data_IF_839935828743
#
_entry.id   IF_839935828743
#
_cell.length_a   1.000
_cell.length_b   1.000
_cell.length_c   1.000
_cell.angle_alpha   90.00
_cell.angle_beta   90.00
_cell.angle_gamma   90.00
#
_symmetry.space_group_name_H-M   'P 1'
#
loop_
_entity.id
_entity.type
_entity.pdbx_description
1 polymer ?
#
# COMPACT_ATOMS: atom_id res chain seq x y z
N UNK A 1 -2.51 -53.71 -4.82
CA UNK A 1 -2.86 -52.42 -4.81
C UNK A 1 -0.99 -52.12 -5.83
N UNK A 2 -0.99 -51.87 -7.12
CA UNK A 2 -0.20 -52.02 -7.90
C UNK A 2 0.96 -50.69 -8.59
N UNK A 3 1.86 -50.56 -8.54
CA UNK A 3 2.87 -49.39 -9.14
C UNK A 3 3.50 -50.10 -9.80
N UNK A 4 3.53 -49.93 -10.73
CA UNK A 4 4.40 -50.66 -11.83
C UNK A 4 5.92 -49.76 -12.08
N UNK A 5 7.01 -50.41 -11.89
CA UNK A 5 8.40 -49.86 -12.14
C UNK A 5 9.28 -49.88 -13.40
N UNK A 6 8.47 -49.19 -14.29
CA UNK A 6 8.35 -49.14 -15.83
C UNK A 6 9.61 -48.87 -15.99
N UNK A 7 10.64 -49.64 -15.46
CA UNK A 7 12.12 -49.77 -16.45
C UNK A 7 12.33 -49.47 -18.23
N UNK A 8 12.00 -48.40 -18.28
CA UNK A 8 11.96 -48.74 -20.21
C UNK A 8 13.34 -48.97 -20.65
N UNK A 9 13.85 -49.95 -20.91
CA UNK A 9 14.56 -49.92 -21.55
C UNK A 9 14.69 -50.27 -23.03
N UNK A 10 15.37 -49.06 -23.28
CA UNK A 10 14.64 -48.10 -24.55
C UNK A 10 15.10 -49.04 -26.06
N UNK A 11 14.73 -49.08 -26.61
CA UNK A 11 14.67 -50.44 -27.79
C UNK A 11 15.98 -49.81 -28.68
N UNK A 12 17.24 -50.34 -29.14
CA UNK A 12 18.45 -50.16 -29.61
C UNK A 12 18.03 -49.02 -30.72
N UNK A 13 17.20 -49.40 -31.27
CA UNK A 13 16.79 -48.77 -32.68
C UNK A 13 16.75 -46.79 -32.46
N UNK A 14 16.16 -46.90 -30.72
CA UNK A 14 15.85 -45.71 -30.11
C UNK A 14 16.63 -44.97 -29.62
N UNK A 15 18.13 -46.09 -28.96
CA UNK A 15 19.51 -45.25 -28.11
C UNK A 15 20.19 -44.99 -30.04
N UNK A 16 20.06 -45.44 -30.76
CA UNK A 16 20.66 -45.14 -32.38
C UNK A 16 19.87 -44.02 -32.98
N UNK A 17 18.88 -43.69 -32.84
CA UNK A 17 18.29 -42.77 -33.42
C UNK A 17 18.38 -41.03 -32.38
N UNK A 18 19.07 -41.25 -30.95
CA UNK A 18 19.64 -40.32 -30.05
C UNK A 18 20.63 -39.94 -30.58
N UNK A 19 21.23 -40.75 -30.94
CA UNK A 19 23.15 -40.40 -31.22
C UNK A 19 23.53 -39.93 -32.35
N UNK A 20 22.32 -40.37 -33.57
CA UNK A 20 22.46 -39.58 -34.87
C UNK A 20 21.86 -38.46 -34.83
N UNK A 21 20.46 -38.13 -33.73
CA UNK A 21 20.17 -36.52 -33.97
C UNK A 21 21.08 -35.71 -32.80
N UNK A 22 21.83 -36.01 -32.13
CA UNK A 22 22.86 -35.47 -31.24
C UNK A 22 24.30 -34.66 -32.11
N UNK A 23 24.35 -35.89 -33.10
CA UNK A 23 25.56 -35.68 -34.05
C UNK A 23 25.17 -34.98 -34.94
N UNK A 24 24.23 -35.20 -35.46
CA UNK A 24 23.28 -33.96 -36.38
C UNK A 24 23.33 -32.60 -36.04
N UNK A 25 22.70 -32.67 -34.53
CA UNK A 25 23.01 -30.90 -33.77
C UNK A 25 23.56 -30.46 -33.43
N UNK A 26 25.04 -30.99 -33.49
CA UNK A 26 26.43 -30.94 -33.25
C UNK A 26 27.11 -30.37 -34.82
N UNK A 27 26.84 -30.75 -36.05
CA UNK A 27 27.19 -29.88 -37.49
C UNK A 27 26.50 -29.28 -37.34
N UNK A 28 24.99 -29.05 -37.17
CA UNK A 28 24.49 -27.80 -37.70
C UNK A 28 25.10 -26.86 -36.39
N UNK A 29 25.52 -26.52 -35.21
CA UNK A 29 26.16 -26.19 -34.47
C UNK A 29 27.08 -25.32 -35.03
N UNK A 30 28.18 -26.42 -35.64
CA UNK A 30 29.10 -25.66 -36.26
C UNK A 30 28.83 -25.09 -37.55
N UNK A 31 27.36 -25.04 -38.49
CA UNK A 31 27.14 -24.58 -39.48
C UNK A 31 26.53 -23.26 -39.48
N UNK A 32 26.29 -22.29 -37.95
CA UNK A 32 25.07 -21.79 -37.42
C UNK A 32 25.85 -20.45 -37.95
N UNK A 33 27.13 -20.09 -38.75
CA UNK A 33 27.66 -19.03 -39.23
C UNK A 33 26.99 -18.67 -40.61
N UNK A 34 26.51 -19.57 -41.59
CA UNK A 34 26.03 -19.40 -42.76
C UNK A 34 24.33 -19.04 -43.08
N UNK A 35 23.76 -18.92 -41.63
CA UNK A 35 22.44 -18.82 -41.65
C UNK A 35 21.50 -19.56 -41.63
N UNK A 36 20.20 -19.26 -41.10
CA UNK A 36 19.31 -20.44 -40.76
C UNK A 36 19.08 -21.82 -42.10
N UNK A 37 18.72 -20.35 -43.31
CA UNK A 37 17.90 -21.54 -44.35
C UNK A 37 19.19 -22.45 -44.92
N UNK A 38 20.07 -21.77 -45.29
CA UNK A 38 21.47 -22.16 -45.86
C UNK A 38 21.94 -23.67 -44.90
N UNK A 39 21.45 -23.11 -43.47
CA UNK A 39 21.81 -24.66 -42.88
C UNK A 39 20.62 -25.55 -42.89
N UNK A 40 19.73 -25.19 -42.84
CA UNK A 40 18.40 -26.29 -42.97
C UNK A 40 18.75 -26.94 -44.64
N UNK A 41 18.83 -26.38 -45.63
CA UNK A 41 19.14 -26.90 -47.13
C UNK A 41 20.16 -27.54 -47.05
N UNK A 42 20.96 -27.52 -46.15
CA UNK A 42 22.09 -28.72 -45.90
C UNK A 42 22.42 -29.57 -45.20
N UNK A 43 21.09 -29.71 -44.23
CA UNK A 43 20.80 -30.65 -43.34
C UNK A 43 19.62 -30.91 -42.76
N UNK A 44 18.55 -30.81 -43.65
CA UNK A 44 17.44 -31.48 -43.56
C UNK A 44 17.52 -33.23 -43.95
N UNK A 45 17.96 -33.55 -44.56
CA UNK A 45 18.00 -35.01 -44.90
C UNK A 45 19.28 -35.46 -43.97
N UNK A 46 19.98 -34.65 -43.52
CA UNK A 46 20.86 -35.50 -42.79
C UNK A 46 21.13 -36.59 -41.57
N UNK A 47 19.99 -36.19 -40.60
CA UNK A 47 19.49 -37.65 -39.75
C UNK A 47 18.94 -38.93 -40.81
N UNK A 48 18.77 -38.47 -41.78
CA UNK A 48 18.46 -39.82 -42.64
C UNK A 48 19.53 -40.73 -43.15
N UNK A 49 20.79 -39.53 -43.69
CA UNK A 49 21.69 -40.23 -44.58
C UNK A 49 22.98 -40.87 -43.18
N UNK A 50 22.93 -40.11 -42.11
CA UNK A 50 23.99 -40.66 -41.10
C UNK A 50 23.41 -42.00 -40.65
N UNK A 51 21.82 -42.30 -40.79
CA UNK A 51 21.12 -43.66 -40.25
C UNK A 51 21.55 -44.46 -41.46
N UNK A 52 21.45 -44.40 -42.38
CA UNK A 52 21.61 -45.00 -43.84
C UNK A 52 23.37 -45.53 -44.00
N UNK A 53 24.08 -44.71 -43.93
CA UNK A 53 24.93 -44.93 -44.16
C UNK A 53 25.71 -45.77 -43.11
N UNK A 54 24.81 -45.92 -41.63
CA UNK A 54 25.24 -46.54 -40.91
C UNK A 54 24.85 -48.06 -41.05
N UNK A 55 23.70 -48.12 -40.94
CA UNK A 55 22.88 -49.35 -41.75
C UNK A 55 23.83 -50.38 -42.48
N UNK A 56 24.25 -49.43 -43.56
CA UNK A 56 25.32 -50.08 -44.37
C UNK A 56 26.56 -50.26 -44.07
N UNK A 57 27.46 -49.60 -43.07
CA UNK A 57 28.38 -49.88 -42.16
C UNK A 57 28.18 -51.16 -41.18
N UNK A 58 26.78 -51.12 -40.84
CA UNK A 58 26.54 -52.79 -39.79
C UNK A 58 27.04 -54.04 -40.07
N UNK A 59 27.45 -54.57 -41.78
CA UNK A 59 27.62 -55.37 -42.16
C UNK A 59 29.57 -55.72 -42.12
N UNK A 60 30.10 -54.94 -41.55
CA UNK A 60 31.53 -54.76 -41.23
C UNK A 60 32.00 -55.39 -39.51
N UNK A 61 31.08 -54.67 -38.81
CA UNK A 61 31.91 -54.58 -37.47
C UNK A 61 31.12 -56.16 -37.24
N UNK A 62 30.09 -56.40 -37.74
CA UNK A 62 29.94 -58.42 -37.58
C UNK A 62 31.07 -59.27 -37.94
N UNK A 63 32.42 -59.11 -37.94
CA UNK A 63 32.97 -59.82 -38.68
C UNK A 63 34.30 -59.92 -37.56
N UNK A 64 34.40 -58.86 -36.32
CA UNK A 64 35.21 -59.01 -34.68
C UNK A 64 34.03 -59.13 -34.07
N UNK A 65 34.32 -60.65 -33.75
CA UNK A 65 33.27 -61.83 -32.85
C UNK A 65 33.52 -61.19 -31.30
N UNK A 66 32.73 -60.63 -30.69
CA UNK A 66 33.14 -60.12 -29.26
C UNK A 66 31.62 -60.09 -29.01
N UNK A 67 30.75 -60.39 -27.94
CA UNK A 67 29.68 -60.08 -27.50
C UNK A 67 29.34 -59.12 -27.21
N UNK A 68 27.61 -58.59 -27.41
CA UNK A 68 27.09 -57.08 -26.89
C UNK A 68 26.84 -56.75 -25.48
N UNK A 69 27.31 -56.09 -25.02
CA UNK A 69 26.63 -55.62 -23.77
C UNK A 69 27.48 -53.85 -24.00
N UNK A 70 26.67 -53.14 -23.86
CA UNK A 70 26.73 -51.05 -23.73
C UNK A 70 28.24 -50.98 -24.70
N UNK A 71 27.51 -51.07 -25.88
CA UNK A 71 28.57 -50.68 -27.01
C UNK A 71 27.69 -49.41 -27.30
N UNK A 72 28.06 -47.99 -26.46
CA UNK A 72 27.51 -47.04 -27.07
C UNK A 72 28.33 -46.12 -28.20
N UNK A 73 27.32 -46.34 -29.18
CA UNK A 73 27.92 -45.90 -30.67
C UNK A 73 28.63 -44.48 -30.91
N UNK A 74 29.95 -44.70 -31.06
CA UNK A 74 31.09 -43.33 -31.06
C UNK A 74 30.67 -42.84 -32.94
N UNK A 75 30.03 -42.21 -33.02
CA UNK A 75 29.75 -41.25 -34.56
C UNK A 75 31.18 -40.61 -34.96
N UNK A 76 31.91 -40.52 -33.89
CA UNK A 76 32.91 -39.82 -34.12
C UNK A 76 33.78 -40.51 -34.86
N UNK A 77 34.03 -42.23 -33.98
CA UNK A 77 34.96 -42.72 -34.83
C UNK A 77 34.27 -43.11 -36.32
N UNK A 78 33.24 -42.76 -37.00
CA UNK A 78 33.21 -43.32 -38.56
C UNK A 78 33.04 -42.12 -39.07
N UNK A 79 32.44 -41.21 -38.54
CA UNK A 79 31.83 -39.79 -39.25
C UNK A 79 33.31 -38.54 -38.73
N UNK A 80 33.96 -38.81 -38.00
CA UNK A 80 34.82 -37.81 -37.36
C UNK A 80 34.39 -37.05 -36.80
N UNK A 81 34.86 -35.80 -36.44
CA UNK A 81 34.39 -34.60 -35.32
C UNK A 81 33.26 -33.82 -35.97
N UNK A 82 32.09 -33.65 -35.50
CA UNK A 82 31.11 -32.64 -36.23
C UNK A 82 31.71 -31.68 -36.91
N UNK A 83 32.76 -30.82 -36.01
CA UNK A 83 33.88 -30.10 -36.86
C UNK A 83 34.27 -30.41 -38.09
N UNK A 84 34.76 -31.34 -38.45
CA UNK A 84 35.56 -31.69 -39.55
C UNK A 84 34.23 -32.36 -40.65
N UNK A 85 33.10 -33.11 -40.01
CA UNK A 85 32.24 -33.16 -41.26
C UNK A 85 31.23 -32.18 -41.53
N UNK A 86 31.30 -30.84 -40.88
CA UNK A 86 30.96 -29.68 -41.21
C UNK A 86 31.48 -28.57 -41.86
N UNK A 87 32.59 -28.88 -41.86
CA UNK A 87 33.87 -28.63 -43.02
C UNK A 87 34.29 -29.44 -44.30
N UNK A 88 33.64 -30.37 -44.12
CA UNK A 88 33.49 -30.77 -45.48
C UNK A 88 32.13 -31.15 -46.05
N UNK A 89 31.47 -30.85 -45.13
CA UNK A 89 29.53 -30.47 -45.89
C UNK A 89 30.27 -29.08 -46.52
N UNK A 90 30.61 -27.76 -45.82
CA UNK A 90 30.87 -26.46 -46.77
C UNK A 90 31.29 -26.61 -47.83
N UNK A 91 32.64 -27.69 -48.01
CA UNK A 91 33.57 -27.69 -49.18
C UNK A 91 33.05 -28.42 -50.52
N UNK A 92 31.36 -29.03 -50.24
CA UNK A 92 30.79 -30.07 -51.07
C UNK A 92 29.68 -29.00 -51.58
N UNK A 93 29.21 -27.83 -50.65
CA UNK A 93 28.39 -27.12 -51.02
C UNK A 93 29.03 -26.34 -51.47
N UNK A 94 30.21 -26.07 -51.89
CA UNK A 94 31.38 -24.88 -52.17
C UNK A 94 31.67 -23.46 -51.62
N UNK A 95 30.91 -23.36 -50.30
CA UNK A 95 31.27 -22.68 -49.42
C UNK A 95 32.30 -21.93 -49.24
N UNK A 96 32.67 -21.29 -48.49
CA UNK A 96 34.20 -20.08 -47.39
C UNK A 96 34.41 -21.02 -46.68
N UNK A 97 35.77 -21.96 -46.25
CA UNK A 97 35.77 -22.47 -45.01
C UNK A 97 35.30 -21.62 -43.89
N UNK A 98 35.34 -22.39 -42.93
CA UNK A 98 35.05 -21.24 -41.65
C UNK A 98 36.11 -20.54 -41.07
N UNK A 99 35.98 -19.30 -40.79
CA UNK A 99 36.84 -18.41 -40.53
C UNK A 99 37.64 -18.78 -39.16
N UNK A 100 38.85 -18.97 -38.70
CA UNK A 100 39.49 -19.30 -37.84
C UNK A 100 38.84 -19.11 -36.47
N UNK A 101 38.60 -19.47 -34.94
CA UNK A 101 37.52 -18.92 -33.69
C UNK A 101 38.44 -17.72 -33.38
N UNK A 102 39.01 -16.89 -34.13
CA UNK A 102 39.70 -15.57 -33.43
C UNK A 102 38.56 -14.61 -32.29
N UNK A 103 38.94 -14.72 -31.55
CA UNK A 103 38.27 -13.79 -30.10
C UNK A 103 37.96 -12.80 -30.68
N UNK A 104 36.88 -12.49 -31.46
CA UNK A 104 35.60 -11.81 -31.37
C UNK A 104 35.12 -11.57 -30.35
N UNK A 105 35.64 -11.11 -28.94
CA UNK A 105 35.24 -10.37 -28.11
C UNK A 105 34.18 -9.12 -28.68
N UNK A 106 33.22 -9.41 -29.42
CA UNK A 106 32.19 -8.67 -29.80
C UNK A 106 31.30 -8.28 -28.62
N UNK A 107 31.74 -7.50 -28.03
CA UNK A 107 31.17 -6.84 -26.88
C UNK A 107 30.09 -6.58 -27.09
N UNK A 108 28.64 -6.62 -26.30
CA UNK A 108 27.67 -5.74 -26.39
C UNK A 108 27.95 -4.24 -27.03
N UNK A 109 29.26 -3.84 -26.66
CA UNK A 109 29.80 -2.43 -27.15
C UNK A 109 29.55 -2.59 -28.97
N UNK A 110 30.32 -3.35 -29.56
CA UNK A 110 30.14 -3.41 -30.69
C UNK A 110 28.76 -3.58 -31.19
N UNK A 111 28.16 -4.12 -31.22
CA UNK A 111 26.75 -4.27 -31.71
C UNK A 111 26.08 -3.01 -31.23
N UNK A 112 26.28 -2.19 -30.07
CA UNK A 112 25.17 -1.16 -29.47
C UNK A 112 26.14 -0.24 -30.21
N UNK A 113 27.13 -0.16 -30.68
CA UNK A 113 28.15 0.44 -31.77
C UNK A 113 27.33 0.63 -33.33
N UNK A 114 27.29 -0.54 -33.88
CA UNK A 114 26.77 -0.90 -34.87
C UNK A 114 25.20 -0.20 -35.18
N UNK A 115 24.46 -0.78 -34.08
CA UNK A 115 23.36 -0.27 -33.88
C UNK A 115 23.15 1.47 -33.91
N UNK A 116 23.76 1.80 -32.96
CA UNK A 116 23.88 3.56 -33.31
C UNK A 116 24.28 3.84 -34.42
N UNK A 117 25.41 3.47 -35.00
CA UNK A 117 25.44 4.04 -36.32
C UNK A 117 24.76 4.35 -37.07
N UNK A 118 23.83 2.56 -37.27
CA UNK A 118 22.88 2.82 -38.62
C UNK A 118 21.54 3.30 -38.01
N UNK A 119 21.19 3.81 -36.62
CA UNK A 119 20.42 4.88 -36.27
C UNK A 119 20.48 6.33 -36.77
N UNK A 120 22.15 6.82 -36.43
CA UNK A 120 22.57 7.60 -36.82
C UNK A 120 22.77 8.23 -38.12
N UNK A 121 22.65 7.29 -38.90
CA UNK A 121 22.36 7.50 -40.33
C UNK A 121 20.64 8.27 -40.96
N UNK A 122 19.76 7.00 -40.26
CA UNK A 122 18.72 6.99 -40.65
C UNK A 122 18.08 8.36 -39.74
N UNK A 123 18.63 9.07 -38.64
CA UNK A 123 18.32 10.20 -37.97
C UNK A 123 19.10 11.48 -38.39
N UNK A 124 20.33 10.97 -39.10
CA UNK A 124 20.97 11.89 -39.89
C UNK A 124 19.85 12.74 -41.36
N UNK A 125 19.67 11.67 -42.10
CA UNK A 125 18.81 11.30 -43.63
C UNK A 125 17.88 12.30 -42.79
N UNK A 126 16.55 11.96 -42.10
CA UNK A 126 15.47 12.52 -41.47
C UNK A 126 15.90 14.29 -41.51
N UNK A 127 16.83 13.98 -40.53
CA UNK A 127 17.45 15.80 -40.10
C UNK A 127 17.84 16.61 -41.40
N UNK A 128 18.44 15.77 -41.94
CA UNK A 128 19.17 16.74 -43.07
C UNK A 128 18.07 17.89 -44.01
N UNK A 129 16.86 17.20 -44.58
CA UNK A 129 16.15 18.81 -45.21
C UNK A 129 15.76 19.77 -43.80
N UNK A 130 15.93 19.55 -42.60
CA UNK A 130 15.79 20.48 -41.48
C UNK A 130 17.34 21.51 -41.56
N UNK A 131 17.98 20.61 -41.43
CA UNK A 131 19.21 20.66 -41.26
C UNK A 131 20.41 21.92 -41.75
N UNK A 132 20.14 21.40 -43.51
CA UNK A 132 20.43 22.46 -44.35
C UNK A 132 19.75 23.98 -44.50
N UNK A 133 18.41 23.98 -43.39
CA UNK A 133 17.99 25.12 -43.41
C UNK A 133 18.85 26.50 -42.69
N UNK A 134 18.74 27.56 -43.29
CA UNK A 134 19.80 28.78 -42.85
C UNK A 134 19.50 28.91 -41.36
N UNK A 135 18.07 28.46 -40.64
CA UNK A 135 18.01 28.60 -39.32
C UNK A 135 18.37 27.77 -38.49
N UNK A 136 18.61 26.80 -38.94
CA UNK A 136 19.44 25.63 -38.64
C UNK A 136 21.05 26.07 -37.68
N UNK A 137 21.78 26.90 -38.30
CA UNK A 137 23.06 26.89 -38.02
C UNK A 137 22.84 27.88 -36.45
N UNK A 138 21.85 29.08 -36.49
CA UNK A 138 21.48 29.75 -35.38
C UNK A 138 20.90 28.77 -34.42
N UNK A 139 20.26 27.98 -34.54
CA UNK A 139 19.62 27.11 -33.50
C UNK A 139 20.98 25.77 -32.81
N UNK A 140 22.06 25.49 -33.74
CA UNK A 140 23.24 24.82 -33.42
C UNK A 140 24.14 26.02 -32.92
N UNK A 141 24.09 27.12 -33.31
CA UNK A 141 25.08 28.07 -32.60
C UNK A 141 24.41 28.06 -30.53
N UNK A 142 23.49 28.27 -30.79
CA UNK A 142 23.11 28.66 -29.50
C UNK A 142 23.07 27.43 -28.79
N UNK A 143 22.78 26.15 -29.24
CA UNK A 143 22.73 24.67 -28.82
C UNK A 143 24.56 24.96 -28.45
N UNK A 144 25.43 25.30 -28.99
CA UNK A 144 26.58 25.49 -28.09
C UNK A 144 26.61 26.32 -27.44
N UNK A 145 26.42 27.25 -27.48
CA UNK A 145 26.26 28.23 -26.11
C UNK A 145 25.57 28.03 -25.07
N UNK A 146 24.62 27.00 -24.67
CA UNK A 146 23.95 26.46 -24.23
C UNK A 146 24.63 24.93 -23.25
N UNK A 147 25.65 24.87 -23.62
CA UNK A 147 26.82 23.83 -23.44
C UNK A 147 26.75 24.03 -21.98
N UNK A 148 27.35 24.99 -21.30
CA UNK A 148 27.26 24.91 -19.95
C UNK A 148 26.20 24.56 -19.35
N UNK A 149 24.83 25.34 -19.38
CA UNK A 149 23.78 25.58 -18.79
C UNK A 149 23.44 23.70 -18.72
N UNK A 150 23.29 22.86 -19.88
CA UNK A 150 23.19 21.26 -20.32
C UNK A 150 24.06 20.80 -19.19
N UNK A 151 25.38 21.17 -18.63
CA UNK A 151 26.18 20.55 -17.66
C UNK A 151 25.47 21.21 -16.56
N UNK A 152 25.37 22.10 -16.20
CA UNK A 152 24.13 21.98 -14.96
C UNK A 152 23.14 21.94 -15.06
N UNK A 153 22.43 20.95 -15.91
CA UNK A 153 21.13 20.99 -15.94
C UNK A 153 21.45 19.07 -15.20
N UNK A 154 22.46 18.51 -16.35
CA UNK A 154 22.93 17.14 -15.67
C UNK A 154 23.12 16.39 -14.83
N UNK A 155 23.75 17.63 -13.99
CA UNK A 155 24.42 17.43 -12.61
C UNK A 155 23.35 17.73 -11.57
N UNK A 156 22.47 18.61 -12.09
CA UNK A 156 21.38 18.60 -11.21
C UNK A 156 20.77 17.25 -11.30
N UNK A 157 19.86 17.03 -12.51
CA UNK A 157 18.84 15.60 -12.52
C UNK A 157 19.41 14.03 -12.37
N UNK A 158 21.14 13.93 -12.60
CA UNK A 158 21.92 13.17 -11.58
C UNK A 158 22.15 13.38 -9.73
N UNK A 159 22.51 14.82 -9.37
CA UNK A 159 21.84 14.60 -8.21
C UNK A 159 20.90 14.44 -7.68
N UNK A 160 19.86 14.75 -8.28
CA UNK A 160 18.35 14.37 -7.78
C UNK A 160 18.59 12.50 -7.69
N UNK A 161 18.76 12.14 -8.64
CA UNK A 161 18.77 10.55 -8.68
C UNK A 161 19.67 10.20 -7.38
N UNK A 162 21.00 11.02 -6.84
CA UNK A 162 21.44 10.39 -5.86
C UNK A 162 20.58 10.39 -4.12
N UNK A 163 20.04 11.53 -4.33
CA UNK A 163 19.23 12.07 -3.31
C UNK A 163 17.74 11.31 -3.02
N UNK A 164 17.43 10.41 -4.42
CA UNK A 164 16.46 9.94 -4.41
C UNK A 164 16.81 8.21 -3.97
N UNK A 165 18.48 8.08 -4.23
CA UNK A 165 18.45 6.60 -3.47
C UNK A 165 18.90 6.90 -1.59
N UNK A 166 19.34 7.60 -1.84
CA UNK A 166 19.99 7.88 -0.22
C UNK A 166 18.74 8.40 0.72
N UNK A 167 17.80 9.25 0.39
CA UNK A 167 16.64 9.92 1.13
C UNK A 167 15.52 8.42 1.25
N UNK A 168 15.96 7.21 0.77
CA UNK A 168 14.64 6.50 1.06
C UNK A 168 14.31 5.31 2.30
N UNK A 169 13.44 6.26 2.73
CA UNK A 169 12.72 4.57 4.18
C UNK A 169 12.35 3.94 2.77
N UNK A 170 12.01 2.45 3.27
CA UNK A 170 11.88 1.52 2.68
C UNK A 170 11.01 0.54 2.87
N UNK A 171 9.52 0.12 2.68
CA UNK A 171 8.37 -0.44 3.02
C UNK A 171 8.87 -1.68 2.13
N UNK A 172 9.52 -2.75 2.26
CA UNK A 172 9.90 -3.65 1.39
C UNK A 172 10.60 -3.54 0.21
N UNK A 173 10.28 -3.91 -1.15
CA UNK A 173 10.84 -3.65 -2.32
C UNK A 173 10.77 -2.27 -2.87
N UNK A 174 9.72 -1.32 -2.52
CA UNK A 174 9.55 0.04 -2.84
C UNK A 174 9.89 1.24 -1.94
N UNK A 175 10.32 2.02 -3.13
CA UNK A 175 10.81 3.14 -2.03
C UNK A 175 9.40 3.83 -1.81
N UNK A 176 9.30 4.33 -0.17
CA UNK A 176 8.39 5.04 0.01
C UNK A 176 7.75 6.56 0.01
N UNK A 177 8.95 7.28 -0.20
CA UNK A 177 9.00 8.39 -0.70
C UNK A 177 9.13 8.62 -2.36
N UNK A 178 8.21 9.29 -2.98
CA UNK A 178 8.09 9.65 -4.21
C UNK A 178 9.11 10.25 -4.88
N UNK A 179 8.88 10.18 -6.26
CA UNK A 179 10.42 11.05 -7.47
C UNK A 179 10.86 12.02 -6.63
N UNK A 180 11.67 12.47 -6.64
CA UNK A 180 12.47 13.75 -6.69
C UNK A 180 11.87 14.92 -7.60
N UNK A 181 10.96 15.54 -7.35
CA UNK A 181 10.85 17.19 -8.48
C UNK A 181 12.36 17.91 -8.42
N UNK A 182 12.43 18.48 -9.24
CA UNK A 182 13.53 19.62 -9.63
C UNK A 182 13.58 20.73 -8.48
N UNK A 183 12.82 21.35 -7.81
CA UNK A 183 12.89 21.78 -6.53
C UNK A 183 13.12 21.44 -4.99
N UNK A 184 14.75 21.21 -4.75
CA UNK A 184 15.17 20.75 -3.21
C UNK A 184 13.80 21.42 -2.16
N UNK A 185 13.54 20.66 -1.31
CA UNK A 185 12.93 21.04 -0.31
C UNK A 185 13.69 21.17 1.46
N UNK A 186 14.85 21.25 0.72
CA UNK A 186 15.79 21.20 2.08
C UNK A 186 17.32 21.77 1.71
N UNK A 187 18.19 22.46 2.36
CA UNK A 187 19.61 22.87 2.35
C UNK A 187 20.30 21.94 2.37
N UNK A 188 20.29 20.48 2.57
CA UNK A 188 20.94 19.65 2.33
C UNK A 188 20.72 19.19 0.78
N UNK A 189 19.28 19.10 0.04
CA UNK A 189 19.63 18.66 -0.85
C UNK A 189 19.93 19.52 -2.04
N UNK A 190 20.07 21.19 -1.68
CA UNK A 190 20.51 22.45 -1.94
C UNK A 190 22.07 22.00 -2.36
N UNK A 191 23.04 21.74 -0.83
CA UNK A 191 24.06 21.20 -1.12
C UNK A 191 24.26 19.94 -1.96
N UNK A 192 23.80 18.91 -2.12
CA UNK A 192 24.39 18.20 -3.07
C UNK A 192 24.38 18.47 -4.55
N UNK A 193 23.19 19.17 -4.47
CA UNK A 193 22.88 19.39 -5.90
C UNK A 193 24.01 20.01 -6.82
N UNK A 194 24.05 21.26 -5.95
CA UNK A 194 24.96 22.51 -6.23
C UNK A 194 26.69 21.79 -6.43
N UNK A 195 26.91 20.81 -5.71
CA UNK A 195 27.74 19.53 -5.52
C UNK A 195 27.83 18.81 -7.08
N UNK A 196 26.67 18.13 -7.23
CA UNK A 196 26.27 17.00 -8.59
C UNK A 196 26.69 17.88 -9.91
N UNK A 197 25.92 19.33 -9.61
CA UNK A 197 26.16 20.42 -11.12
C UNK A 197 27.33 21.20 -11.19
N UNK A 198 27.91 21.08 -10.15
CA UNK A 198 29.54 21.41 -10.40
C UNK A 198 30.48 20.32 -11.12
N UNK A 199 30.83 19.30 -10.31
CA UNK A 199 30.63 18.33 -10.64
C UNK A 199 30.32 17.97 -11.99
N UNK A 200 29.44 17.89 -12.82
CA UNK A 200 29.58 17.58 -14.05
C UNK A 200 29.57 19.06 -15.02
N UNK A 201 29.60 19.88 -14.40
CA UNK A 201 30.27 21.36 -15.34
C UNK A 201 31.71 20.68 -15.36
N UNK A 202 32.53 20.77 -14.22
CA UNK A 202 33.91 20.60 -14.36
C UNK A 202 34.40 19.22 -15.19
N UNK A 203 33.40 18.11 -15.04
CA UNK A 203 33.84 17.23 -16.41
C UNK A 203 33.25 17.00 -17.72
N UNK A 204 32.29 18.64 -18.05
CA UNK A 204 32.29 19.01 -19.04
C UNK A 204 33.18 20.10 -19.88
N UNK A 205 33.76 20.79 -19.14
CA UNK A 205 35.39 21.27 -19.41
C UNK A 205 36.28 20.36 -19.41
N UNK A 206 36.30 18.92 -19.58
CA UNK A 206 37.03 18.42 -19.67
C UNK A 206 38.43 18.03 -18.80
N UNK A 207 37.80 18.65 -17.70
CA UNK A 207 38.81 18.14 -15.86
C UNK A 207 38.14 17.02 -15.65
N UNK A 208 39.39 16.65 -14.62
CA UNK A 208 39.05 15.71 -13.41
C UNK A 208 38.57 14.37 -14.04
N UNK A 209 38.04 13.95 -15.50
CA UNK A 209 38.12 12.27 -16.40
C UNK A 209 39.29 11.87 -17.01
N UNK A 210 40.00 11.00 -17.42
CA UNK A 210 40.82 10.95 -17.69
C UNK A 210 40.41 10.35 -19.29
N UNK A 211 41.15 11.00 -20.11
CA UNK A 211 40.47 11.33 -21.87
C UNK A 211 39.55 9.94 -22.31
N UNK A 212 39.74 8.83 -22.57
CA UNK A 212 39.44 7.49 -23.01
C UNK A 212 37.95 7.31 -21.72
N UNK A 213 37.92 8.23 -20.97
CA UNK A 213 36.58 7.37 -20.29
C UNK A 213 35.60 8.54 -20.03
N UNK A 214 36.33 10.18 -20.97
CA UNK A 214 35.24 11.39 -21.01
C UNK A 214 33.94 11.23 -21.88
N UNK A 215 34.34 10.26 -22.70
CA UNK A 215 33.14 10.16 -23.83
C UNK A 215 31.81 9.42 -23.26
N UNK A 216 32.66 8.02 -23.34
CA UNK A 216 30.79 7.27 -22.68
C UNK A 216 30.34 7.71 -21.31
N UNK A 217 31.30 7.97 -20.25
CA UNK A 217 30.56 8.70 -19.12
C UNK A 217 29.82 10.07 -19.71
N UNK A 218 30.24 10.82 -20.41
CA UNK A 218 29.33 12.19 -20.53
C UNK A 218 28.46 11.52 -21.36
N UNK A 219 28.08 10.68 -22.45
CA UNK A 219 27.02 9.90 -23.28
C UNK A 219 25.74 9.42 -22.05
N UNK A 220 26.47 8.42 -21.23
CA UNK A 220 25.32 7.46 -20.53
C UNK A 220 25.06 8.21 -19.25
N UNK A 221 25.34 9.33 -18.84
CA UNK A 221 24.84 9.86 -17.67
C UNK A 221 24.05 11.34 -18.24
N UNK A 222 24.44 11.78 -19.85
CA UNK A 222 23.20 12.37 -20.31
C UNK A 222 22.36 11.99 -20.82
N UNK A 223 22.33 10.81 -21.37
CA UNK A 223 21.15 9.91 -21.94
C UNK A 223 20.28 9.35 -20.38
N UNK A 224 20.71 9.41 -18.94
CA UNK A 224 20.44 9.10 -18.41
C UNK A 224 19.54 10.32 -17.75
N UNK A 225 20.30 11.67 -17.48
CA UNK A 225 19.69 12.76 -17.67
C UNK A 225 18.59 13.31 -18.23
N UNK A 226 18.74 12.75 -19.76
CA UNK A 226 17.07 12.62 -20.71
C UNK A 226 16.21 11.77 -20.07
N UNK A 227 16.10 10.90 -19.96
CA UNK A 227 15.04 9.75 -19.29
C UNK A 227 14.52 10.19 -17.89
N UNK A 228 15.14 10.69 -17.22
CA UNK A 228 14.70 11.10 -16.16
C UNK A 228 13.99 12.57 -15.71
N UNK A 229 13.89 13.45 -17.24
CA UNK A 229 13.65 14.60 -16.90
C UNK A 229 11.83 14.78 -17.32
N UNK A 230 11.51 14.06 -18.04
CA UNK A 230 9.87 13.75 -18.18
C UNK A 230 9.33 13.44 -16.42
N UNK A 231 10.11 12.16 -15.88
CA UNK A 231 9.62 12.31 -14.72
C UNK A 231 9.75 13.28 -13.66
N UNK A 232 10.91 13.84 -13.49
CA UNK A 232 11.28 15.20 -12.72
C UNK A 232 10.45 16.12 -12.96
N UNK A 233 10.41 16.11 -14.27
CA UNK A 233 8.79 17.62 -14.72
C UNK A 233 7.64 17.21 -13.95
N UNK A 234 7.55 15.98 -14.35
CA UNK A 234 6.01 15.74 -13.86
C UNK A 234 5.46 15.70 -12.02
N UNK A 235 6.52 15.34 -11.14
CA UNK A 235 6.69 15.46 -9.97
C UNK A 235 7.00 16.84 -9.62
N UNK A 236 7.70 17.58 -10.50
CA UNK A 236 7.70 19.12 -10.28
C UNK A 236 6.67 20.10 -10.53
N UNK A 237 5.69 19.25 -11.59
CA UNK A 237 3.87 20.18 -11.37
C UNK A 237 3.40 19.68 -10.20
N UNK A 238 3.55 18.31 -9.91
CA UNK A 238 2.92 17.57 -8.59
C UNK A 238 3.49 18.56 -7.17
N UNK A 239 4.72 19.02 -7.21
CA UNK A 239 5.15 19.85 -6.44
C UNK A 239 5.15 21.08 -6.01
N UNK A 240 4.58 21.71 -7.38
CA UNK A 240 4.50 23.32 -7.37
C UNK A 240 2.87 23.06 -7.13
N UNK A 241 2.01 22.01 -7.98
CA UNK A 241 0.45 22.49 -7.88
C UNK A 241 0.29 22.19 -6.28
N UNK A 242 0.48 21.04 -5.41
CA UNK A 242 0.21 20.59 -4.15
C UNK A 242 1.05 22.31 -3.36
N UNK A 243 2.07 22.63 -3.55
CA UNK A 243 3.01 23.48 -3.38
C UNK A 243 2.46 24.87 -3.25
N UNK A 244 1.31 25.15 -4.31
CA UNK A 244 0.60 26.28 -4.50
C UNK A 244 -0.76 26.40 -3.34
N UNK A 245 -0.81 25.17 -3.12
CA UNK A 245 -1.74 25.21 -2.65
C UNK A 245 -1.58 24.89 -0.85
N UNK A 246 -0.40 24.55 -0.67
CA UNK A 246 0.44 24.63 0.88
C UNK A 246 0.87 26.36 1.56
N UNK A 247 1.05 26.74 -0.26
CA UNK A 247 1.45 28.16 0.17
C UNK A 247 0.21 28.50 1.63
N UNK A 248 -0.53 28.45 1.71
CA UNK A 248 -1.67 28.37 2.27
C UNK A 248 -1.63 27.59 3.81
N UNK A 249 -0.29 27.13 3.74
CA UNK A 249 0.25 26.03 4.95
C UNK A 249 -0.63 26.47 6.56
N UNK A 250 -1.34 27.34 6.46
CA UNK A 250 -2.22 27.39 7.90
C UNK A 250 -3.26 26.77 7.47
N UNK A 251 -3.86 26.96 6.29
CA UNK A 251 -5.18 25.82 5.96
C UNK A 251 -4.31 24.71 6.35
N UNK A 252 -3.51 24.03 5.11
CA UNK A 252 -3.10 22.84 5.29
C UNK A 252 -2.84 22.06 7.18
N UNK A 253 -1.58 22.84 7.84
CA UNK A 253 -1.46 22.79 8.82
C UNK A 253 -2.45 22.47 9.75
N UNK A 254 -3.24 23.37 10.01
CA UNK A 254 -5.02 24.16 10.19
C UNK A 254 -5.88 23.35 10.49
N UNK A 255 -6.30 22.65 9.33
CA UNK A 255 -7.00 21.54 8.76
C UNK A 255 -6.84 20.43 9.07
N UNK A 256 -4.71 20.02 8.88
CA UNK A 256 -4.42 18.70 10.08
C UNK A 256 -4.32 18.68 11.55
N UNK A 257 -4.10 20.21 12.02
CA UNK A 257 -4.31 20.27 13.56
C UNK A 257 -5.47 20.53 13.86
N UNK A 258 -6.10 21.08 13.12
CA UNK A 258 -7.79 21.13 13.53
C UNK A 258 -8.90 19.64 13.04
N UNK A 259 -7.97 18.79 12.51
CA UNK A 259 -8.68 17.51 12.46
C UNK A 259 -8.01 16.51 13.84
N UNK A 260 -6.81 16.96 13.77
CA UNK A 260 -6.00 15.88 15.27
C UNK A 260 -6.36 16.59 16.62
N UNK A 261 -6.54 18.12 16.83
CA UNK A 261 -7.36 18.73 17.79
C UNK A 261 -8.82 18.38 17.84
N UNK A 262 -9.33 17.86 16.61
CA UNK A 262 -10.78 17.41 16.47
C UNK A 262 -11.01 15.64 17.47
N UNK A 263 -9.33 15.35 17.06
CA UNK A 263 -9.03 13.48 17.78
C UNK A 263 -8.77 13.71 18.53
N UNK A 264 -8.14 15.11 19.34
CA UNK A 264 -7.72 14.92 21.13
C UNK A 264 -9.12 15.78 21.89
N UNK A 265 -9.58 16.40 21.48
CA UNK A 265 -10.36 17.86 22.03
C UNK A 265 -12.31 17.57 21.62
N UNK A 266 -12.03 17.13 20.87
CA UNK A 266 -13.31 15.81 20.43
C UNK A 266 -13.43 14.53 20.37
N UNK A 267 -13.04 14.16 21.66
CA UNK A 267 -13.31 12.60 22.07
C UNK A 267 -15.15 12.28 21.77
N UNK A 268 -15.24 12.52 20.54
CA UNK A 268 -16.68 12.53 19.91
C UNK A 268 -16.56 10.59 20.88
N UNK A 269 -18.00 10.33 21.20
CA UNK A 269 -17.67 9.20 22.26
C UNK A 269 -17.50 7.81 21.59
N UNK A 270 -16.37 6.98 22.16
CA UNK A 270 -15.41 6.27 21.36
C UNK A 270 -16.63 5.44 20.80
N UNK A 271 -16.64 4.71 19.72
CA UNK A 271 -17.14 3.33 19.01
C UNK A 271 -16.29 2.07 19.02
N UNK A 272 -16.29 1.11 19.56
CA UNK A 272 -15.57 -0.24 19.32
C UNK A 272 -14.31 0.04 20.11
N UNK A 273 -14.16 0.37 21.16
CA UNK A 273 -12.45 -0.05 22.04
C UNK A 273 -12.02 -1.06 21.54
N UNK A 274 -10.62 -1.46 21.70
CA UNK A 274 -10.02 -2.70 21.38
C UNK A 274 -10.30 -3.47 22.65
N UNK A 275 -9.75 -4.66 22.80
CA UNK A 275 -9.47 -5.33 23.94
C UNK A 275 -8.05 -5.09 24.32
N UNK A 276 -8.13 -4.55 25.54
CA UNK A 276 -7.48 -3.82 25.83
C UNK A 276 -7.78 -2.15 26.37
N UNK A 277 -8.40 -1.51 25.99
CA UNK A 277 -8.79 -0.35 26.19
C UNK A 277 -9.96 -0.12 27.73
N UNK A 278 -9.16 0.06 28.84
CA UNK A 278 -9.90 0.72 30.12
C UNK A 278 -10.94 1.59 29.86
N UNK A 279 -12.07 0.87 30.55
CA UNK A 279 -13.58 2.03 30.08
C UNK A 279 -14.63 1.00 30.37
N UNK A 280 -15.45 1.48 30.60
CA UNK A 280 -17.35 0.66 30.50
C UNK A 280 -17.76 1.27 28.88
N UNK A 281 -18.66 0.26 28.22
CA UNK A 281 -18.96 0.52 27.34
C UNK A 281 -20.44 -0.21 26.93
N UNK A 282 -21.45 0.62 26.39
CA UNK A 282 -22.83 0.40 26.28
C UNK A 282 -23.14 0.47 24.72
N UNK A 283 -23.81 -0.40 24.20
CA UNK A 283 -23.81 -0.36 22.68
C UNK A 283 -22.95 0.06 21.79
N UNK A 284 -21.62 -0.71 21.85
CA UNK A 284 -20.60 -0.26 21.55
C UNK A 284 -19.67 0.88 21.84
N UNK A 285 -20.36 2.17 22.60
CA UNK A 285 -20.40 3.63 22.68
C UNK A 285 -19.49 3.70 24.13
N UNK A 286 -18.87 4.19 24.18
CA UNK A 286 -17.68 4.16 25.87
C UNK A 286 -18.69 5.21 26.55
N UNK A 287 -19.45 5.10 27.80
CA UNK A 287 -19.50 5.28 28.73
C UNK A 287 -18.88 6.72 29.57
N UNK A 288 -19.57 7.37 30.02
CA UNK A 288 -18.29 8.27 30.47
C UNK A 288 -18.60 8.73 32.13
N UNK A 289 -19.75 8.23 32.74
CA UNK A 289 -20.10 8.12 33.94
C UNK A 289 -21.89 7.26 34.04
N UNK A 290 -21.66 7.03 35.69
CA UNK A 290 -22.85 5.86 36.24
C UNK A 290 -23.08 6.29 36.96
N UNK A 291 -24.47 6.03 36.83
CA UNK A 291 -25.64 6.93 37.75
C UNK A 291 -26.80 5.28 38.37
N UNK A 292 -26.23 4.98 39.95
CA UNK A 292 -27.38 3.96 40.21
C UNK A 292 -27.99 4.40 40.65
N UNK A 293 -29.44 3.21 41.22
CA UNK A 293 -30.11 3.53 41.90
C UNK A 293 -30.65 2.90 42.64
N UNK A 294 -31.76 2.86 43.83
CA UNK A 294 -32.36 1.51 44.59
C UNK A 294 -33.38 0.89 43.59
N UNK A 295 -33.75 -0.28 44.81
CA UNK A 295 -34.52 -0.93 44.03
C UNK A 295 -36.39 0.15 44.23
N UNK A 296 -36.31 0.88 44.88
CA UNK A 296 -37.61 1.61 44.91
C UNK A 296 -37.21 3.04 43.55
N UNK A 297 -36.01 2.92 42.80
CA UNK A 297 -36.17 3.72 42.15
C UNK A 297 -35.11 5.43 42.38
N UNK A 298 -35.14 5.11 43.27
CA UNK A 298 -34.31 6.50 44.24
C UNK A 298 -32.63 6.44 43.99
N UNK A 299 -32.14 7.57 43.68
CA UNK A 299 -30.53 7.75 43.30
C UNK A 299 -29.95 7.73 44.56
N UNK A 300 -28.65 6.85 44.24
CA UNK A 300 -27.85 6.44 45.08
C UNK A 300 -26.32 7.08 44.91
N UNK A 301 -25.70 8.08 45.87
CA UNK A 301 -24.65 8.65 45.63
C UNK A 301 -23.57 8.12 46.07
N UNK A 302 -21.93 8.44 45.60
CA UNK A 302 -20.98 7.84 46.22
C UNK A 302 -20.29 6.59 46.55
N UNK A 303 -21.40 5.75 44.98
CA UNK A 303 -21.30 4.42 45.50
C UNK A 303 -20.35 4.11 44.76
N UNK A 304 -19.17 2.73 45.15
CA UNK A 304 -18.46 2.00 44.58
C UNK A 304 -18.55 0.94 44.20
N UNK A 305 -18.03 1.31 42.37
CA UNK A 305 -18.19 -0.07 41.92
C UNK A 305 -17.03 -0.70 41.59
N UNK A 306 -16.73 -2.16 41.44
CA UNK A 306 -16.23 -3.43 40.92
C UNK A 306 -16.14 -4.44 40.78
N UNK A 307 -15.95 -4.70 39.64
CA UNK A 307 -16.30 -6.40 39.22
C UNK A 307 -16.01 -7.48 39.73
N UNK A 308 -16.26 -8.97 39.08
CA UNK A 308 -16.30 -9.83 39.68
C UNK A 308 -14.97 -10.45 40.25
N UNK A 309 -13.90 -9.59 39.82
CA UNK A 309 -12.47 -10.11 40.01
C UNK A 309 -11.81 -8.47 41.16
N UNK A 310 -12.87 -8.08 41.95
CA UNK A 310 -12.77 -7.15 43.02
C UNK A 310 -11.75 -5.94 41.75
N UNK A 311 -11.54 -5.57 40.91
CA UNK A 311 -11.20 -4.29 39.87
C UNK A 311 -12.03 -3.41 40.06
N UNK A 312 -11.47 -3.00 40.34
CA UNK A 312 -12.27 -0.87 40.38
C UNK A 312 -13.16 -0.47 38.84
N UNK A 313 -14.60 -0.90 38.57
CA UNK A 313 -15.25 -0.22 37.32
C UNK A 313 -15.04 1.71 37.04
N UNK A 314 -14.28 1.47 36.15
CA UNK A 314 -13.66 3.10 35.73
C UNK A 314 -14.42 3.20 34.16
N UNK A 315 -15.29 4.19 34.28
CA UNK A 315 -15.74 5.33 33.43
C UNK A 315 -15.05 5.92 32.29
N UNK A 316 -13.86 6.36 33.54
CA UNK A 316 -12.62 7.49 32.69
C UNK A 316 -11.23 6.88 33.73
N UNK A 317 -10.33 7.04 33.04
CA UNK A 317 -9.01 6.52 33.67
C UNK A 317 -7.92 7.99 33.97
N UNK A 318 -7.35 7.80 35.11
CA UNK A 318 -6.13 8.63 35.46
C UNK A 318 -5.41 9.61 33.98
N UNK A 319 -5.05 8.42 33.56
CA UNK A 319 -4.53 9.06 32.27
C UNK A 319 -5.33 9.43 30.85
N UNK A 320 -6.86 9.39 31.65
CA UNK A 320 -7.36 10.13 30.32
C UNK A 320 -8.27 11.35 31.26
N UNK A 321 -7.88 11.62 32.59
CA UNK A 321 -8.35 12.86 33.31
C UNK A 321 -8.55 14.44 32.63
N UNK A 322 -7.49 14.78 31.48
CA UNK A 322 -7.66 15.88 30.66
C UNK A 322 -8.38 15.45 29.74
N UNK A 323 -9.27 14.46 29.43
CA UNK A 323 -10.01 14.32 28.20
C UNK A 323 -11.21 14.82 28.56
N UNK A 324 -11.54 15.72 27.23
CA UNK A 324 -12.91 16.34 26.94
C UNK A 324 -14.39 15.16 26.67
N UNK A 325 -15.06 15.26 27.44
CA UNK A 325 -16.52 15.03 27.03
C UNK A 325 -17.29 15.79 27.12
N UNK A 326 -17.83 15.63 26.30
CA UNK A 326 -19.48 16.18 26.09
C UNK A 326 -20.78 15.15 26.74
N UNK A 327 -21.76 15.86 27.50
CA UNK A 327 -22.07 15.17 28.64
C UNK A 327 -24.17 15.26 28.18
N UNK A 328 -24.33 14.40 27.82
CA UNK A 328 -25.95 14.35 27.46
C UNK A 328 -27.05 15.61 27.82
N UNK A 329 -27.22 16.23 27.70
CA UNK A 329 -28.32 17.18 28.01
C UNK A 329 -27.67 17.91 28.95
N UNK A 330 -26.41 18.15 28.73
CA UNK A 330 -25.45 19.63 29.77
C UNK A 330 -25.21 20.43 28.48
N UNK A 331 -25.16 21.35 29.00
CA UNK A 331 -24.61 22.60 27.71
C UNK A 331 -22.87 22.70 28.23
N UNK A 332 -22.37 22.68 27.45
CA UNK A 332 -20.71 22.76 26.92
C UNK A 332 -19.65 21.54 27.32
N UNK A 333 -18.61 21.48 27.05
CA UNK A 333 -17.59 20.67 27.42
C UNK A 333 -17.26 20.64 28.82
N UNK A 334 -16.99 19.07 29.52
CA UNK A 334 -16.47 18.45 31.16
C UNK A 334 -15.75 17.91 30.70
N UNK A 335 -14.69 18.01 31.96
CA UNK A 335 -13.53 17.13 32.60
C UNK A 335 -13.57 16.34 33.71
N UNK A 336 -14.27 15.21 34.26
CA UNK A 336 -14.26 14.05 35.16
C UNK A 336 -13.20 14.29 35.88
N UNK A 337 -13.52 14.48 37.18
CA UNK A 337 -12.65 13.74 38.55
C UNK A 337 -13.11 13.32 39.52
N UNK A 338 -11.92 12.13 40.33
CA UNK A 338 -11.97 11.18 41.40
C UNK A 338 -12.70 11.71 42.30
N UNK A 339 -13.50 11.01 43.05
CA UNK A 339 -13.63 11.21 44.61
C UNK A 339 -12.28 11.27 45.38
N UNK A 340 -12.12 11.74 46.26
CA UNK A 340 -11.56 11.54 47.26
C UNK A 340 -11.76 10.84 48.93
N UNK A 341 -11.46 9.58 48.65
CA UNK A 341 -11.62 8.72 49.57
C UNK A 341 -11.47 9.50 51.26
N UNK A 342 -11.96 8.33 52.24
CA UNK A 342 -11.61 8.85 53.95
C UNK A 342 -10.14 8.44 54.18
N UNK A 343 -9.40 7.34 53.28
CA UNK A 343 -8.00 7.46 53.22
C UNK A 343 -6.87 8.28 52.81
N UNK A 344 -7.72 9.62 51.98
CA UNK A 344 -6.88 10.56 51.24
C UNK A 344 -6.68 10.40 50.02
N UNK A 345 -7.15 9.17 49.51
CA UNK A 345 -6.58 8.71 48.15
C UNK A 345 -7.85 9.18 46.71
N UNK A 346 -7.16 9.30 45.90
CA UNK A 346 -8.17 9.71 44.46
C UNK A 346 -9.07 8.30 44.35
N UNK A 347 -10.55 8.27 43.60
CA UNK A 347 -10.96 7.06 43.40
C UNK A 347 -12.08 7.35 42.18
N UNK A 348 -11.46 6.56 41.16
CA UNK A 348 -12.17 6.79 39.95
C UNK A 348 -13.22 5.51 39.30
N UNK A 349 -13.99 5.24 40.80
CA UNK A 349 -14.65 4.29 40.68
C UNK A 349 -15.66 4.29 41.88
N UNK A 350 -16.01 5.78 41.94
CA UNK A 350 -17.04 6.56 42.65
C UNK A 350 -17.75 7.37 42.22
N UNK A 351 -19.44 6.61 42.13
CA UNK A 351 -20.29 7.27 40.72
C UNK A 351 -21.42 7.91 41.87
N UNK A 352 -22.20 8.89 41.09
CA UNK A 352 -21.59 9.75 39.74
C UNK A 352 -20.69 10.44 39.96
N UNK A 353 -19.38 9.99 39.05
CA UNK A 353 -18.47 11.19 39.08
C UNK A 353 -18.64 12.72 38.55
N UNK A 354 -17.78 13.06 39.20
CA UNK A 354 -17.94 14.63 39.23
C UNK A 354 -16.97 15.20 38.54
N UNK A 355 -17.58 16.70 37.60
CA UNK A 355 -16.74 17.09 36.36
C UNK A 355 -16.55 18.76 36.57
N UNK A 356 -15.21 19.34 36.02
CA UNK A 356 -15.57 20.59 35.90
C UNK A 356 -15.95 20.93 34.57
N UNK A 357 -16.39 22.06 34.24
CA UNK A 357 -16.58 22.64 33.26
C UNK A 357 -15.40 23.22 32.65
N UNK A 358 -15.47 23.35 31.02
CA UNK A 358 -13.84 23.60 30.88
C UNK A 358 -13.69 25.11 30.96
N UNK A 359 -14.58 25.83 30.92
CA UNK A 359 -14.78 27.75 31.28
C UNK A 359 -14.18 27.82 33.01
N UNK A 360 -14.09 26.50 33.62
CA UNK A 360 -13.65 26.44 34.93
C UNK A 360 -12.31 25.73 35.17
N UNK A 361 -11.59 26.01 34.18
CA UNK A 361 -10.27 25.28 34.05
C UNK A 361 -9.06 25.80 33.99
N UNK A 362 -7.79 26.13 33.79
CA UNK A 362 -6.73 26.57 33.41
C UNK A 362 -5.32 25.83 33.26
N UNK A 363 -5.03 26.34 32.10
CA UNK A 363 -3.60 25.61 31.63
C UNK A 363 -2.48 26.08 32.02
N UNK A 364 -1.63 25.57 33.15
CA UNK A 364 -0.58 26.38 33.17
C UNK A 364 1.20 25.41 32.99
N UNK A 365 2.00 25.96 33.62
CA UNK A 365 3.24 25.18 33.15
C UNK A 365 3.19 23.41 33.91
N UNK A 366 2.59 23.17 34.27
CA UNK A 366 2.67 22.21 35.27
C UNK A 366 1.16 21.09 35.06
N UNK A 367 0.48 21.61 34.12
CA UNK A 367 -0.72 21.06 33.39
C UNK A 367 -1.81 21.98 33.86
N UNK A 368 -3.05 20.86 33.70
CA UNK A 368 -4.41 21.28 33.64
C UNK A 368 -4.79 21.62 35.35
N UNK A 369 -5.27 22.71 35.59
CA UNK A 369 -5.58 23.18 37.23
C UNK A 369 -7.48 23.70 36.71
N UNK A 370 -8.08 23.29 38.03
CA UNK A 370 -9.12 24.59 38.41
C UNK A 370 -9.18 25.75 38.53
N UNK A 371 -9.72 27.03 37.67
CA UNK A 371 -9.86 27.98 38.39
C UNK A 371 -9.85 28.18 39.55
N UNK A 372 -9.28 29.01 40.58
CA UNK A 372 -9.45 29.51 41.57
C UNK A 372 -10.67 29.61 42.26
N UNK A 373 -11.19 28.67 42.96
CA UNK A 373 -12.60 28.81 43.54
C UNK A 373 -13.45 28.19 43.02
N UNK A 374 -13.08 27.40 41.67
CA UNK A 374 -14.27 26.47 41.09
C UNK A 374 -13.98 25.33 41.54
N UNK A 375 -14.61 24.16 41.47
CA UNK A 375 -14.98 22.63 42.48
C UNK A 375 -15.34 21.92 41.52
N UNK A 376 -15.15 21.15 41.36
CA UNK A 376 -15.90 19.38 40.75
C UNK A 376 -17.07 19.45 41.19
N UNK A 377 -18.13 19.92 40.17
CA UNK A 377 -19.44 19.69 40.52
C UNK A 377 -19.88 18.37 40.39
N UNK A 378 -21.63 17.49 40.76
CA UNK A 378 -22.20 16.57 40.74
C UNK A 378 -22.86 16.98 39.50
N UNK A 379 -22.90 15.63 38.11
CA UNK A 379 -23.62 16.05 36.67
C UNK A 379 -25.06 15.65 37.15
N UNK A 380 -25.81 16.12 36.32
CA UNK A 380 -27.42 15.87 36.11
C UNK A 380 -27.73 14.73 36.04
N UNK A 381 -28.64 13.94 36.70
CA UNK A 381 -29.14 12.79 36.90
C UNK A 381 -30.14 12.26 35.65
N UNK A 382 -30.07 11.55 34.74
CA UNK A 382 -30.98 11.26 33.88
C UNK A 382 -32.31 11.11 33.92
N UNK A 383 -32.44 10.98 35.71
CA UNK A 383 -34.13 10.35 35.76
C UNK A 383 -33.96 10.94 37.21
N UNK A 384 -35.26 11.51 37.73
CA UNK A 384 -35.43 12.16 39.27
C UNK A 384 -36.02 10.57 39.96
N UNK A 385 -36.21 9.07 39.79
CA UNK A 385 -36.62 8.55 39.25
C UNK A 385 -36.03 7.19 38.51
N UNK A 386 -35.62 6.02 38.62
CA UNK A 386 -35.59 5.04 37.73
C UNK A 386 -36.90 4.04 37.54
N UNK A 387 -37.17 3.61 36.89
CA UNK A 387 -38.14 2.63 36.35
C UNK A 387 -38.31 0.97 37.36
N UNK A 388 -39.18 1.13 38.11
CA UNK A 388 -39.11 0.11 39.46
C UNK A 388 -39.94 -0.99 38.71
N UNK A 389 -40.04 -1.61 37.91
CA UNK A 389 -40.89 -2.57 37.25
C UNK A 389 -39.73 -3.91 37.01
N UNK A 390 -39.26 -4.43 38.44
CA UNK A 390 -38.00 -5.26 38.32
C UNK A 390 -39.23 -6.36 39.14
N UNK A 391 -39.91 -7.64 38.32
CA UNK A 391 -40.53 -8.08 39.14
C UNK A 391 -39.45 -9.06 38.95
N UNK A 392 -38.83 -10.27 40.38
CA UNK A 392 -38.33 -10.75 40.48
C UNK A 392 -38.81 -12.41 39.59
N UNK A 393 -38.13 -12.84 38.97
CA UNK A 393 -38.74 -14.18 38.05
C UNK A 393 -38.36 -15.06 39.15
N UNK A 394 -39.11 -15.11 40.47
CA UNK A 394 -39.28 -15.78 41.46
C UNK A 394 -40.03 -17.29 41.06
N UNK A 395 -38.91 -17.52 40.83
CA UNK A 395 -38.63 -19.12 39.49
C UNK A 395 -39.91 -20.04 39.62
N UNK A 396 -40.91 -20.13 39.85
CA UNK A 396 -42.10 -21.08 39.97
C UNK A 396 -41.89 -22.10 38.95
N UNK A 397 -41.18 -23.29 40.08
CA UNK A 397 -40.59 -24.57 39.18
C UNK A 397 -42.64 -25.12 39.31
N UNK A 398 -42.56 -26.15 37.91
CA UNK A 398 -44.23 -26.10 37.80
C UNK A 398 -44.27 -27.48 39.00
N UNK A 399 -45.20 -27.11 39.95
CA UNK A 399 -45.80 -28.31 40.81
C UNK A 399 -46.02 -29.25 39.90
N UNK A 400 -45.84 -30.51 40.71
CA UNK A 400 -45.86 -31.63 39.75
C UNK A 400 -47.69 -32.20 40.02
N UNK A 401 -47.90 -31.95 38.42
CA UNK A 401 -49.53 -32.08 38.59
C UNK A 401 -50.08 -33.10 38.79
N UNK A 402 -50.92 -33.67 40.27
CA UNK A 402 -51.58 -34.87 40.44
C UNK A 402 -52.10 -35.36 39.18
N UNK A 403 -51.98 -36.83 39.46
CA UNK A 403 -52.48 -37.92 38.38
C UNK A 403 -54.13 -37.92 38.13
N UNK A 404 -54.65 -37.90 37.34
CA UNK A 404 -56.23 -38.03 36.67
C UNK A 404 -57.02 -38.93 37.94
N UNK A 405 -57.94 -38.74 38.61
CA UNK A 405 -58.99 -39.67 37.96
C UNK A 405 -60.54 -39.42 37.57
N UNK A 406 -61.56 -39.30 36.34
CA UNK A 406 -62.24 -38.46 36.14
C UNK A 406 -63.58 -39.02 36.25
N UNK A 407 -64.51 -38.07 36.39
CA UNK A 407 -66.01 -37.38 36.35
C UNK A 407 -66.83 -37.13 35.56
N UNK A 408 -67.42 -37.77 34.62
CA UNK A 408 -68.53 -37.35 33.52
C UNK A 408 -68.94 -35.64 33.23
N UNK A 409 -69.54 -35.56 32.08
CA UNK A 409 -69.84 -34.78 31.99
C UNK A 409 -71.25 -34.13 32.28
N UNK A 410 -71.88 -33.37 31.93
CA UNK A 410 -73.27 -32.66 32.03
C UNK A 410 -73.74 -31.66 31.32
N UNK A 411 -74.56 -31.15 30.41
CA UNK A 411 -74.73 -30.14 29.42
C UNK A 411 -76.08 -29.14 30.37
N UNK A 412 -75.32 -27.79 30.04
CA UNK A 412 -76.94 -27.26 29.59
C UNK A 412 -76.65 -25.60 28.72
N UNK A 413 -77.61 -25.32 28.46
CA UNK A 413 -77.75 -24.12 27.11
C UNK A 413 -78.15 -23.25 27.51
N UNK A 414 -77.64 -21.77 26.70
CA UNK A 414 -78.61 -20.65 26.12
C UNK A 414 -78.68 -19.26 27.17
N UNK A 415 -79.15 -18.83 26.83
CA UNK A 415 -80.31 -17.34 26.97
C UNK A 415 -79.70 -15.98 28.07
N UNK A 416 -79.73 -15.49 27.38
CA UNK A 416 -80.25 -13.69 27.70
C UNK A 416 -79.79 -12.74 28.25
N UNK A 417 -79.60 -11.39 27.78
CA UNK A 417 -80.04 -10.07 27.79
C UNK A 417 -79.92 -9.02 28.59
N UNK A 418 -79.82 -8.04 28.34
CA UNK A 418 -79.45 -6.52 29.51
C UNK A 418 -78.67 -5.36 28.96
N UNK A 419 -78.99 -4.97 27.91
CA UNK A 419 -79.30 -3.42 27.31
C UNK A 419 -80.48 -2.35 27.43
N UNK A 420 -79.90 -1.45 27.80
CA UNK A 420 -79.21 -0.68 27.77
C UNK A 420 -79.42 1.20 28.60
N UNK A 421 -79.05 2.63 27.99
CA UNK A 421 -79.43 3.71 28.33
C UNK A 421 -78.52 4.14 29.75
N UNK A 422 -77.87 5.59 29.60
CA UNK A 422 -78.69 6.48 29.04
C UNK A 422 -77.32 8.16 29.05
N UNK A 423 -77.51 8.26 27.82
CA UNK A 423 -76.80 10.02 28.07
C UNK A 423 -77.79 11.11 27.23
N UNK A 424 -78.19 12.19 27.77
CA UNK A 424 -77.49 13.67 27.33
C UNK A 424 -76.88 14.29 28.54
N UNK A 425 -76.74 15.87 28.05
CA UNK A 425 -76.64 16.78 27.11
C UNK A 425 -75.57 17.88 27.17
N UNK A 426 -75.18 17.85 26.32
CA UNK A 426 -74.59 19.66 25.38
C UNK A 426 -74.35 20.61 26.13
N UNK A 427 -73.45 22.00 25.73
CA UNK A 427 -73.18 23.26 26.36
C UNK A 427 -72.33 23.80 25.04
N UNK A 428 -72.62 24.97 24.95
CA UNK A 428 -71.54 25.79 23.59
C UNK A 428 -71.25 26.91 24.06
N UNK A 429 -70.36 27.39 22.79
CA UNK A 429 -69.66 28.55 22.55
C UNK A 429 -69.17 29.23 23.91
N UNK A 430 -67.50 30.36 23.86
CA UNK A 430 -67.86 30.94 22.29
C UNK A 430 -65.67 31.22 21.68
N UNK A 431 -65.35 31.84 20.80
CA UNK A 431 -64.18 32.24 20.56
C UNK A 431 -64.54 33.32 19.56
N UNK A 432 -63.92 34.61 19.95
CA UNK A 432 -62.64 35.05 19.22
C UNK A 432 -61.76 35.62 19.19
N UNK A 433 -60.26 35.80 18.65
CA UNK A 433 -59.48 36.42 18.15
C UNK A 433 -59.68 38.45 17.67
N UNK A 434 -58.44 39.31 17.82
CA UNK A 434 -57.00 39.50 18.29
C UNK A 434 -57.05 40.93 18.72
N UNK A 435 -55.70 41.47 19.14
CA UNK A 435 -55.19 42.53 19.01
C UNK A 435 -54.09 43.36 19.49
N UNK A 436 -53.40 43.64 18.62
CA UNK A 436 -51.87 44.09 18.81
C UNK A 436 -51.79 45.49 19.36
N UNK A 437 -50.35 45.69 20.14
CA UNK A 437 -49.86 47.67 20.29
C UNK A 437 -48.25 47.57 20.44
N UNK A 438 -47.88 48.41 20.22
CA UNK A 438 -46.71 48.52 19.63
C UNK A 438 -46.07 50.11 20.08
N UNK A 439 -44.85 50.50 20.02
CA UNK A 439 -43.69 51.75 19.90
C UNK A 439 -44.14 52.77 21.63
N UNK A 440 -43.26 53.58 21.99
CA UNK A 440 -42.31 54.24 21.32
C UNK A 440 -41.41 54.38 22.88
N UNK A 441 -40.10 55.08 22.77
CA UNK A 441 -39.06 55.58 22.34
C UNK A 441 -37.50 55.55 22.71
N UNK A 442 -37.18 56.39 21.93
CA UNK A 442 -35.38 56.91 22.13
C UNK A 442 -34.79 57.47 23.33
N UNK A 443 -34.14 57.76 23.79
CA UNK A 443 -32.58 57.98 23.16
C UNK A 443 -31.18 58.41 24.06
N UNK A 444 -30.23 57.80 23.57
CA UNK A 444 -28.85 59.07 23.80
C UNK A 444 -27.63 58.03 23.69
N UNK A 445 -26.45 58.33 22.87
CA UNK A 445 -25.21 58.07 23.19
C UNK A 445 -24.28 59.80 23.97
N UNK A 446 -23.03 59.86 24.03
CA UNK A 446 -21.63 58.83 23.31
C UNK A 446 -21.62 57.49 23.98
#
# INVERSE_FOLDING_TARGET
MTTDDTTTTAAPGAMLAAHVRGYAQAVRLHLADLGPEVTEDLTGGLESDLTEALADAAPVATRAGEPQDDVVLDLTAYFGTAEGYATELRSAAGLPPAGPPGRRRSGLRDEAAAWWSGQREQWTGLLEPVASTRQWGTVRDVARDLRPVWWLARGWLVGMLVIAWFGQDYVGLLPTSGPVGLVPTDQTQLVVLAVGAFVSFQWGRGRWLPTGWRLPVAVATSALAILLLPAALGETKTQILYGALDNDGGFAAGYQAGQDDARSTAQAVSYGGAPGDDGVWVDGMQVSNLFAFDANGDPIKDVQLYDDRGRPVRTVTESRATDVWEVPQTEGPWYFRPATATDGRERWNVYPLRALPETGVEWGADGMAPVVGVQPQTMPWPFLKAPVSIEPDDGTAPEPTPSQEPSQPSDDDASRDGEPSEAPASGTTDLPRPGPTAVIDASRQP
#
